data_IF_160653372940
#
_entry.id   IF_160653372940
#
_cell.length_a   1.000
_cell.length_b   1.000
_cell.length_c   1.000
_cell.angle_alpha   90.00
_cell.angle_beta   90.00
_cell.angle_gamma   90.00
#
_symmetry.space_group_name_H-M   'P 1'
#
loop_
_entity.id
_entity.type
_entity.pdbx_description
1 polymer ?
#
# COMPACT_ATOMS: atom_id res chain seq x y z
N UNK A 1 15.90 -9.78 15.22
CA UNK A 1 16.51 -9.04 14.48
C UNK A 1 15.97 -8.21 13.86
N UNK A 2 14.67 -9.00 13.18
CA UNK A 2 13.77 -8.28 12.53
C UNK A 2 13.10 -6.68 13.50
N UNK A 3 12.51 -6.91 14.27
CA UNK A 3 12.57 -6.07 15.19
C UNK A 3 13.69 -4.98 15.32
N UNK A 4 14.72 -5.12 15.79
CA UNK A 4 15.37 -3.61 15.20
C UNK A 4 15.64 -3.63 14.10
N UNK A 5 15.48 -3.53 13.15
CA UNK A 5 15.29 -3.05 11.57
C UNK A 5 13.61 -2.26 12.05
N UNK A 6 12.23 -3.10 12.40
CA UNK A 6 11.49 -2.25 12.53
C UNK A 6 11.34 -0.79 13.51
N UNK A 7 11.97 -0.95 14.49
CA UNK A 7 12.49 0.27 15.96
C UNK A 7 13.16 1.10 14.24
N UNK A 8 13.72 0.65 14.27
CA UNK A 8 14.68 1.94 13.22
C UNK A 8 13.92 2.03 12.02
N UNK A 9 12.74 1.62 11.57
CA UNK A 9 12.09 2.25 10.72
C UNK A 9 11.14 2.89 11.45
N UNK A 10 10.70 3.04 12.05
CA UNK A 10 9.77 3.85 12.92
C UNK A 10 10.41 5.22 13.70
N UNK A 11 11.37 5.29 13.57
CA UNK A 11 12.18 6.39 14.00
C UNK A 11 12.84 7.53 12.90
N UNK A 12 13.04 6.89 11.94
CA UNK A 12 13.49 7.22 10.79
C UNK A 12 12.75 8.23 9.87
N UNK A 13 13.20 9.22 9.69
CA UNK A 13 12.27 10.06 8.66
C UNK A 13 12.65 10.37 7.17
N UNK A 14 13.59 9.47 6.93
CA UNK A 14 14.13 9.82 5.51
C UNK A 14 13.43 8.71 4.45
N UNK A 15 13.22 8.57 3.55
CA UNK A 15 12.49 7.82 2.69
C UNK A 15 13.54 6.68 2.12
N UNK A 16 15.10 7.25 1.48
CA UNK A 16 16.00 6.64 1.63
C UNK A 16 16.31 5.69 2.26
N UNK A 17 16.73 6.13 3.70
CA UNK A 17 16.97 5.14 4.64
C UNK A 17 15.80 4.17 5.13
N UNK A 18 14.80 4.32 4.76
CA UNK A 18 13.37 3.21 5.00
C UNK A 18 13.34 2.36 3.87
N UNK A 19 14.05 2.77 2.65
CA UNK A 19 14.00 1.67 1.81
C UNK A 19 15.17 0.97 2.23
N UNK A 20 16.69 1.16 2.59
CA UNK A 20 17.27 0.20 2.85
C UNK A 20 17.07 -0.38 4.01
N UNK A 21 16.48 -0.02 5.09
CA UNK A 21 15.82 -0.81 5.92
C UNK A 21 15.07 -1.94 5.55
N UNK A 22 14.22 -1.89 4.78
CA UNK A 22 13.06 -2.67 4.06
C UNK A 22 14.00 -3.86 3.41
N UNK A 23 14.93 -3.74 3.28
CA UNK A 23 15.64 -4.09 1.60
C UNK A 23 16.44 -5.31 2.93
N UNK A 24 16.84 -4.75 3.55
CA UNK A 24 17.42 -5.70 4.91
C UNK A 24 16.92 -6.76 5.52
N UNK A 25 15.58 -6.13 6.25
CA UNK A 25 14.64 -6.94 6.47
C UNK A 25 13.75 -8.44 5.61
N UNK A 26 14.35 -7.93 3.88
CA UNK A 26 13.27 -8.75 3.67
C UNK A 26 13.66 -10.33 3.28
N UNK A 27 15.34 -10.52 3.41
CA UNK A 27 15.97 -11.95 3.01
C UNK A 27 16.01 -12.52 4.53
N UNK A 28 15.78 -12.05 5.61
CA UNK A 28 15.43 -12.18 7.32
C UNK A 28 14.00 -12.75 7.07
N UNK A 29 12.88 -11.78 6.43
CA UNK A 29 12.12 -13.01 6.60
C UNK A 29 11.89 -13.85 5.88
N UNK A 30 12.32 -13.51 4.14
CA UNK A 30 12.12 -14.84 3.64
C UNK A 30 12.99 -16.27 4.15
N UNK A 31 13.71 -15.90 5.18
CA UNK A 31 14.54 -17.18 5.59
C UNK A 31 13.36 -17.84 6.38
N UNK A 32 12.99 -16.88 7.14
CA UNK A 32 12.33 -17.32 8.11
C UNK A 32 10.94 -17.65 8.21
N UNK A 33 10.09 -16.97 7.81
CA UNK A 33 8.52 -16.27 7.40
C UNK A 33 8.10 -18.10 6.65
N UNK A 34 7.30 -18.51 7.15
CA UNK A 34 6.25 -19.69 6.97
C UNK A 34 5.07 -19.30 5.69
N UNK A 35 4.95 -17.66 5.59
CA UNK A 35 3.76 -17.55 4.96
C UNK A 35 4.44 -16.92 3.04
N UNK A 36 3.83 -17.69 2.23
CA UNK A 36 4.15 -17.27 1.09
C UNK A 36 2.96 -16.27 0.14
N UNK A 37 3.28 -15.15 -0.17
CA UNK A 37 2.45 -13.98 -0.56
C UNK A 37 2.07 -14.70 -2.01
N UNK A 38 0.69 -15.30 -2.06
CA UNK A 38 0.17 -15.39 -3.44
C UNK A 38 0.23 -14.90 -4.31
N UNK A 39 -0.75 -13.50 -4.10
CA UNK A 39 -0.97 -12.39 -5.48
C UNK A 39 -1.75 -11.10 -4.47
N UNK A 40 -1.74 -10.10 -4.92
CA UNK A 40 -2.50 -9.02 -4.08
C UNK A 40 -3.82 -9.11 -5.00
N UNK A 41 -4.79 -9.12 -3.91
CA UNK A 41 -6.28 -9.48 -4.40
C UNK A 41 -6.48 -8.32 -5.36
N UNK A 42 -7.32 -8.53 -6.55
CA UNK A 42 -7.95 -7.16 -7.25
C UNK A 42 -9.17 -6.75 -6.84
N UNK A 43 -9.04 -5.66 -6.83
CA UNK A 43 -10.43 -4.59 -6.33
C UNK A 43 -10.87 -4.35 -7.66
N UNK A 44 -12.24 -5.10 -8.04
CA UNK A 44 -13.41 -4.09 -8.87
C UNK A 44 -13.49 -3.35 -8.87
N UNK A 45 -13.77 -1.80 -9.40
CA UNK A 45 -14.45 -0.52 -9.51
C UNK A 45 -15.58 -0.74 -10.17
N UNK A 46 -16.35 -0.40 -10.25
CA UNK A 46 -18.04 -0.05 -11.06
C UNK A 46 -18.35 1.35 -10.71
N UNK A 47 -18.46 2.27 -11.67
CA UNK A 47 -18.97 3.45 -11.14
C UNK A 47 -20.10 3.85 -12.22
N UNK A 48 -21.31 5.04 -12.31
CA UNK A 48 -21.58 5.50 -13.54
C UNK A 48 -20.69 6.30 -14.33
N UNK A 49 -21.39 5.37 -15.45
CA UNK A 49 -20.55 6.42 -16.82
C UNK A 49 -20.57 8.04 -16.30
N UNK A 50 -21.44 8.78 -15.79
CA UNK A 50 -21.69 9.76 -15.55
C UNK A 50 -21.20 10.63 -14.33
N UNK A 51 -19.95 9.39 -13.74
CA UNK A 51 -19.49 10.01 -12.53
C UNK A 51 -17.83 10.26 -13.07
N UNK A 52 -17.56 11.50 -13.12
CA UNK A 52 -16.30 11.34 -12.85
C UNK A 52 -15.35 11.79 -12.33
N UNK A 53 -13.70 11.75 -12.42
CA UNK A 53 -12.52 11.49 -11.32
C UNK A 53 -13.05 10.69 -10.48
N UNK A 54 -13.62 9.65 -10.91
CA UNK A 54 -13.59 8.31 -9.71
C UNK A 54 -11.94 7.67 -10.04
N UNK A 55 -11.55 7.45 -9.02
CA UNK A 55 -10.09 6.75 -9.27
C UNK A 55 -9.85 5.73 -7.95
N UNK A 56 -9.28 4.22 -8.96
CA UNK A 56 -8.97 3.46 -8.16
C UNK A 56 -7.90 3.66 -7.16
N UNK A 57 -8.28 3.05 -5.71
CA UNK A 57 -6.96 2.93 -4.80
C UNK A 57 -6.83 1.06 -4.55
N UNK A 58 -6.20 0.71 -4.07
CA UNK A 58 -6.04 -0.81 -4.18
C UNK A 58 -5.83 -0.75 -2.02
N UNK A 59 -5.68 0.52 -1.77
CA UNK A 59 -5.48 0.17 -0.01
C UNK A 59 -6.93 0.21 0.65
N UNK A 60 -6.97 0.31 1.89
CA UNK A 60 -8.10 -0.05 3.15
C UNK A 60 -8.59 1.31 2.57
N UNK A 61 -8.85 2.19 2.43
CA UNK A 61 -9.60 4.04 1.84
C UNK A 61 -10.19 3.46 0.52
N UNK A 62 -10.02 2.92 -0.47
CA UNK A 62 -10.71 2.13 -1.85
C UNK A 62 -10.77 3.30 -2.56
N UNK A 63 -11.52 3.31 -3.35
CA UNK A 63 -12.60 4.30 -4.48
C UNK A 63 -12.82 6.04 -3.74
N UNK A 64 -12.84 5.76 -1.97
CA UNK A 64 -13.19 6.87 -1.26
C UNK A 64 -12.42 7.63 -1.14
N UNK A 65 -10.67 7.58 -1.82
CA UNK A 65 -9.61 8.31 -0.78
C UNK A 65 -9.97 9.48 -1.91
N UNK A 66 -10.21 9.59 -2.71
CA UNK A 66 -10.82 11.11 -3.97
C UNK A 66 -12.05 11.87 -3.50
N UNK A 67 -12.75 11.23 -3.40
CA UNK A 67 -14.50 11.36 -3.74
C UNK A 67 -14.77 13.33 -3.21
N UNK A 68 -13.45 14.03 -2.79
CA UNK A 68 -13.78 15.66 -3.29
C UNK A 68 -14.11 15.86 -4.21
N UNK A 69 -13.41 15.23 -5.04
CA UNK A 69 -12.94 15.08 -6.66
C UNK A 69 -14.19 14.70 -7.48
N UNK A 70 -14.64 14.12 -6.83
CA UNK A 70 -15.87 13.48 -7.90
C UNK A 70 -17.01 14.27 -8.07
N UNK A 71 -17.50 14.27 -9.35
CA UNK A 71 -18.44 14.89 -10.26
C UNK A 71 -19.61 14.31 -11.05
N UNK A 72 -20.66 14.35 -10.57
CA UNK A 72 -21.84 13.69 -11.88
C UNK A 72 -21.74 15.03 -12.83
N UNK A 73 -21.46 14.46 -14.16
CA UNK A 73 -22.08 15.15 -15.15
C UNK A 73 -23.43 14.86 -15.71
N UNK A 74 -24.45 16.02 -15.69
CA UNK A 74 -26.04 15.80 -15.94
C UNK A 74 -26.16 14.89 -17.29
#
# INVERSE_FOLDING_TARGET
QVDGIIGAQAVSADPAELVRLLADAAPVLWADMPTLPLYRQQRTLVAAKKMYAVVNNPTRWGAGWNMDRWRLTR
#
